data_IF_007813643472
#
_entry.id   IF_007813643472
#
_cell.length_a   1.000
_cell.length_b   1.000
_cell.length_c   1.000
_cell.angle_alpha   90.00
_cell.angle_beta   90.00
_cell.angle_gamma   90.00
#
_symmetry.space_group_name_H-M   'P 1'
#
loop_
_entity.id
_entity.type
_entity.pdbx_description
1 polymer ?
#
# COMPACT_ATOMS: atom_id res chain seq x y z
N UNK A 1 -25.19 4.72 16.24
CA UNK A 1 -23.82 4.76 15.23
C UNK A 1 -23.31 3.60 15.18
N UNK A 2 -23.85 2.96 14.40
CA UNK A 2 -23.47 1.21 13.85
C UNK A 2 -22.36 0.79 13.80
N UNK A 3 -21.58 0.27 14.73
CA UNK A 3 -20.35 0.15 14.29
C UNK A 3 -19.73 -0.40 12.88
N UNK A 4 -18.45 -0.35 12.57
CA UNK A 4 -18.10 -0.99 11.21
C UNK A 4 -18.49 -2.50 11.14
N UNK A 5 -18.81 -3.05 9.97
CA UNK A 5 -18.94 -4.20 9.68
C UNK A 5 -17.43 -5.07 9.93
N UNK A 6 -16.82 -6.04 10.83
CA UNK A 6 -15.33 -6.84 10.22
C UNK A 6 -15.33 -6.83 9.62
N UNK A 7 -14.34 -6.84 8.41
CA UNK A 7 -13.80 -7.64 7.42
C UNK A 7 -12.83 -8.90 8.20
N UNK A 8 -13.69 -10.12 7.59
CA UNK A 8 -13.12 -11.30 8.36
C UNK A 8 -12.31 -12.49 7.72
N UNK A 9 -11.83 -11.85 6.13
CA UNK A 9 -10.80 -11.62 5.59
C UNK A 9 -9.56 -11.56 6.06
N UNK A 10 -9.23 -9.81 7.35
CA UNK A 10 -8.21 -9.96 8.00
C UNK A 10 -8.03 -11.06 9.30
N UNK A 11 -9.01 -12.02 9.66
CA UNK A 11 -8.34 -12.94 10.88
C UNK A 11 -7.41 -13.65 10.00
N UNK A 12 -7.63 -14.31 8.75
CA UNK A 12 -6.47 -15.28 8.25
C UNK A 12 -5.31 -14.46 7.84
N UNK A 13 -5.60 -13.49 7.34
CA UNK A 13 -4.02 -12.77 7.31
C UNK A 13 -4.40 -11.68 7.68
N UNK A 14 -3.87 -10.72 9.14
CA UNK A 14 -4.04 -9.86 9.37
C UNK A 14 -3.35 -8.37 8.61
N UNK A 15 -3.84 -7.25 8.66
CA UNK A 15 -2.49 -6.57 8.23
C UNK A 15 -1.54 -6.13 9.12
N UNK A 16 -0.44 -6.35 8.48
CA UNK A 16 1.08 -6.05 9.25
C UNK A 16 2.10 -4.87 9.31
N UNK A 17 2.12 -3.93 10.33
CA UNK A 17 2.87 -2.89 10.34
C UNK A 17 4.30 -3.04 9.46
N UNK A 18 3.98 -2.12 8.49
CA UNK A 18 5.58 -1.60 7.80
C UNK A 18 6.04 0.20 8.07
N UNK A 19 7.33 0.16 8.50
CA UNK A 19 7.55 1.49 8.60
C UNK A 19 8.51 1.82 7.58
N UNK A 20 8.30 2.94 6.53
CA UNK A 20 8.71 3.68 5.48
C UNK A 20 10.39 3.75 6.61
N UNK A 21 11.84 3.41 5.34
CA UNK A 21 12.72 3.55 6.04
C UNK A 21 13.49 4.90 5.11
N UNK A 22 13.08 5.37 4.71
CA UNK A 22 13.13 7.18 4.67
C UNK A 22 12.69 8.08 5.11
N UNK A 23 11.48 7.99 5.60
CA UNK A 23 10.26 9.14 5.93
C UNK A 23 10.14 8.94 7.97
N UNK A 24 10.17 7.33 8.19
CA UNK A 24 9.82 6.67 8.90
C UNK A 24 8.00 6.67 9.17
N UNK A 25 7.59 7.22 8.09
CA UNK A 25 5.99 6.47 8.12
C UNK A 25 5.82 5.24 8.11
N UNK A 26 4.88 4.92 9.63
CA UNK A 26 4.27 3.86 9.86
C UNK A 26 2.76 3.13 9.21
N UNK A 27 2.80 2.51 7.91
CA UNK A 27 1.52 1.83 7.90
C UNK A 27 1.14 0.55 7.97
N UNK A 28 -0.39 0.25 7.51
CA UNK A 28 -0.57 -1.21 7.85
C UNK A 28 -0.38 -1.54 6.07
N UNK A 29 -0.14 -2.53 6.30
CA UNK A 29 0.07 -3.05 4.94
C UNK A 29 -0.05 -4.94 4.82
N UNK A 30 -1.09 -5.63 3.43
CA UNK A 30 -1.25 -6.67 3.51
C UNK A 30 -1.22 -7.14 1.78
N UNK A 31 -0.48 -8.21 2.22
CA UNK A 31 0.14 -8.63 0.82
C UNK A 31 -0.38 -9.88 -0.03
N UNK A 32 -1.39 -9.48 -0.80
CA UNK A 32 -2.36 -10.27 -1.53
C UNK A 32 -1.28 -11.58 -2.19
N UNK A 33 -0.63 -10.53 -2.94
CA UNK A 33 0.51 -11.27 -4.07
C UNK A 33 1.35 -10.58 -4.34
N UNK A 34 2.75 -11.60 -5.11
CA UNK A 34 3.88 -10.36 -5.34
C UNK A 34 3.59 -8.90 -5.57
N UNK A 35 2.43 -8.93 -6.28
CA UNK A 35 2.40 -7.27 -7.06
C UNK A 35 1.14 -7.02 -6.81
N UNK A 36 0.61 -7.44 -5.81
CA UNK A 36 -0.60 -6.45 -4.99
C UNK A 36 -0.44 -6.50 -3.66
N UNK A 37 -0.99 -5.20 -3.57
CA UNK A 37 -0.65 -5.26 -1.80
C UNK A 37 -1.40 -3.88 -1.50
N UNK A 38 -2.55 -3.94 -0.10
CA UNK A 38 -3.68 -3.60 0.52
C UNK A 38 -2.57 -2.76 1.16
N UNK A 39 -2.60 -1.21 1.29
CA UNK A 39 -2.06 0.09 2.24
C UNK A 39 -3.27 0.41 2.85
N UNK A 40 -3.47 0.54 4.28
CA UNK A 40 -4.19 1.47 4.75
C UNK A 40 -3.11 2.70 5.35
N UNK A 41 -3.25 3.78 5.29
CA UNK A 41 -2.65 4.86 5.49
C UNK A 41 -3.63 5.28 7.09
N UNK A 42 -2.78 5.93 8.19
CA UNK A 42 -3.21 6.75 9.46
C UNK A 42 -3.36 8.34 8.57
N UNK A 43 -3.66 9.04 9.91
CA UNK A 43 -3.33 10.44 9.77
C UNK A 43 -1.89 10.72 9.61
N UNK A 44 -1.54 10.47 10.90
CA UNK A 44 -0.20 10.37 11.06
C UNK A 44 0.91 9.55 10.18
N UNK A 45 0.32 8.82 9.38
CA UNK A 45 1.55 8.40 8.67
C UNK A 45 1.33 9.24 7.31
N UNK A 46 0.27 9.98 7.10
CA UNK A 46 -0.07 11.00 6.30
C UNK A 46 0.95 12.39 6.16
N UNK A 47 0.45 12.42 7.77
CA UNK A 47 1.34 14.08 7.90
C UNK A 47 2.85 13.49 7.55
N UNK A 48 3.24 12.26 7.86
CA UNK A 48 5.18 11.86 8.37
C UNK A 48 5.54 11.83 6.84
N UNK A 49 4.71 11.29 6.01
CA UNK A 49 5.27 10.81 4.43
C UNK A 49 5.83 12.28 3.94
N UNK A 50 7.09 12.13 3.70
CA UNK A 50 7.79 13.57 3.07
C UNK A 50 7.60 13.58 1.49
N UNK A 51 8.02 12.57 1.11
CA UNK A 51 7.08 12.49 -0.76
C UNK A 51 5.94 12.99 -0.80
N UNK A 52 5.16 12.80 -0.03
CA UNK A 52 3.72 13.69 0.42
C UNK A 52 3.47 14.66 0.62
N UNK A 53 4.49 15.65 1.52
CA UNK A 53 4.64 16.93 1.89
C UNK A 53 5.49 17.87 0.45
N UNK A 54 5.82 17.03 -0.17
CA UNK A 54 7.12 17.82 -1.65
C UNK A 54 6.12 17.20 -2.96
N UNK A 55 4.94 16.78 -2.37
CA UNK A 55 3.73 16.72 -3.67
C UNK A 55 3.21 17.88 -3.95
N UNK A 56 3.26 18.56 -4.79
CA UNK A 56 2.37 19.54 -5.35
C UNK A 56 0.96 19.32 -5.10
N UNK A 57 0.35 20.31 -4.34
CA UNK A 57 -1.47 20.24 -3.91
C UNK A 57 -1.71 20.22 -5.51
N UNK A 58 -2.90 19.22 -5.33
CA UNK A 58 -3.82 18.89 -6.64
C UNK A 58 -3.97 19.97 -7.23
N UNK A 59 -3.97 19.89 -8.39
CA UNK A 59 -4.44 20.97 -9.61
C UNK A 59 -5.79 20.75 -9.89
N UNK A 60 -6.22 22.05 -10.60
CA UNK A 60 -7.90 21.81 -11.17
C UNK A 60 -7.96 20.85 -11.75
N UNK A 61 -6.56 20.46 -12.79
CA UNK A 61 -7.08 19.39 -13.70
C UNK A 61 -6.57 17.97 -12.72
N UNK A 62 -7.93 17.36 -12.86
CA UNK A 62 -7.59 16.04 -12.34
C UNK A 62 -6.53 15.36 -13.04
N UNK A 63 -5.68 14.56 -11.72
CA UNK A 63 -4.43 13.94 -11.82
C UNK A 63 -2.92 14.21 -12.48
N UNK A 64 -3.20 15.39 -12.54
CA UNK A 64 -1.48 16.65 -13.28
C UNK A 64 -0.88 16.90 -12.02
N UNK A 65 -0.81 16.61 -10.83
CA UNK A 65 -0.29 16.17 -9.92
C UNK A 65 -0.32 15.15 -8.43
N UNK A 66 -1.29 14.08 -8.67
CA UNK A 66 -1.54 13.34 -8.07
C UNK A 66 -0.48 12.34 -7.38
N UNK A 67 -0.66 12.17 -6.20
CA UNK A 67 0.83 11.52 -4.99
C UNK A 67 0.42 9.89 -5.38
N UNK A 68 1.50 9.93 -6.09
CA UNK A 68 1.20 7.77 -6.98
C UNK A 68 1.48 7.17 -5.70
N UNK A 69 1.98 7.35 -4.40
CA UNK A 69 2.76 6.78 -3.28
C UNK A 69 3.85 7.25 -2.73
N UNK A 70 4.54 6.26 -1.63
CA UNK A 70 5.74 7.10 -1.41
C UNK A 70 6.38 5.83 -2.20
N UNK A 71 7.78 6.01 -2.96
CA UNK A 71 8.18 4.96 -3.36
C UNK A 71 9.28 4.28 -2.40
N UNK A 72 9.74 4.88 -1.41
CA UNK A 72 10.31 4.11 -0.38
C UNK A 72 9.42 3.32 0.40
N UNK A 73 8.58 3.63 0.54
CA UNK A 73 7.32 2.72 0.92
C UNK A 73 7.31 1.40 0.59
N UNK A 74 7.30 1.73 -0.70
CA UNK A 74 6.63 0.37 -1.73
C UNK A 74 8.08 0.01 -1.74
N UNK A 75 9.29 0.29 -1.76
CA UNK A 75 10.57 -0.75 -1.33
C UNK A 75 10.40 -1.26 -0.14
N UNK A 76 10.29 0.00 0.84
CA UNK A 76 10.32 -0.97 2.57
C UNK A 76 8.68 -2.50 2.18
N UNK A 77 8.02 -2.04 2.26
CA UNK A 77 6.79 -2.96 1.65
C UNK A 77 7.54 -4.61 0.88
N UNK A 78 8.04 -4.05 0.05
CA UNK A 78 8.96 -5.01 -0.90
C UNK A 78 10.13 -5.86 -0.16
N UNK A 79 10.52 -5.49 0.73
CA UNK A 79 11.86 -6.10 1.20
C UNK A 79 11.37 -6.67 2.62
N UNK A 80 10.28 -6.14 3.41
CA UNK A 80 9.69 -6.74 4.70
C UNK A 80 8.88 -8.39 3.99
N UNK A 81 8.34 -8.49 2.58
CA UNK A 81 7.96 -9.08 2.39
C UNK A 81 9.58 -10.15 1.72
N UNK A 82 10.22 -10.03 1.23
CA UNK A 82 10.99 -10.80 0.79
C UNK A 82 12.06 -11.46 2.12
N UNK A 83 12.06 -10.58 3.44
CA UNK A 83 12.17 -10.78 4.48
C UNK A 83 11.25 -12.12 5.16
N UNK A 84 10.18 -12.17 4.51
CA UNK A 84 9.05 -13.26 5.74
C UNK A 84 8.19 -12.07 6.60
N UNK A 85 8.70 -11.13 7.01
CA UNK A 85 8.11 -10.28 8.10
C UNK A 85 6.90 -9.46 7.65
N UNK A 86 6.59 -9.39 6.08
CA UNK A 86 5.28 -9.50 5.42
C UNK A 86 5.11 -10.45 4.91
N UNK A 87 3.63 -11.50 5.44
CA UNK A 87 2.63 -12.81 4.74
C UNK A 87 2.46 -12.14 3.39
N UNK A 88 2.72 -13.30 2.44
CA UNK A 88 2.50 -13.11 1.14
C UNK A 88 1.60 -14.23 1.11
N UNK A 89 0.13 -13.73 1.04
CA UNK A 89 -1.33 -14.59 1.14
C UNK A 89 -0.94 -15.77 -0.77
N UNK A 90 -0.52 -15.09 -1.29
CA UNK A 90 -0.15 -16.13 -2.85
C UNK A 90 1.02 -15.95 -3.23
N UNK A 91 1.17 -17.03 -4.04
CA UNK A 91 3.03 -16.91 -4.47
C UNK A 91 2.28 -16.95 -6.22
N UNK A 92 1.10 -17.23 -6.46
CA UNK A 92 0.71 -17.53 -7.71
C UNK A 92 0.98 -15.60 -8.48
N UNK A 93 1.39 -15.65 -10.02
CA UNK A 93 1.35 -14.77 -10.43
C UNK A 93 -0.30 -14.31 -10.64
N UNK A 94 -0.23 -13.01 -10.78
CA UNK A 94 -1.60 -12.54 -11.07
C UNK A 94 -2.20 -13.05 -12.67
N UNK A 95 -3.62 -13.54 -12.50
CA UNK A 95 -3.92 -13.46 -13.83
C UNK A 95 -4.48 -12.38 -14.18
N UNK A 96 -3.75 -12.09 -15.55
CA UNK A 96 -4.21 -10.50 -16.04
C UNK A 96 -5.02 -11.63 -16.96
N UNK A 97 -5.92 -9.89 -17.38
CA UNK A 97 -7.16 -10.40 -18.29
C UNK A 97 -6.23 -10.08 -19.99
N UNK A 98 -6.15 -11.45 -20.84
CA UNK A 98 -5.52 -10.86 -22.04
C UNK A 98 -6.44 -9.96 -22.88
N UNK A 99 -7.28 -9.46 -22.69
CA UNK A 99 -7.73 -8.78 -23.85
C UNK A 99 -7.62 -6.97 -23.20
N UNK A 100 -7.21 -6.69 -22.15
CA UNK A 100 -6.35 -5.33 -21.52
C UNK A 100 -5.16 -5.38 -22.70
N UNK A 101 -4.33 -6.48 -22.60
CA UNK A 101 -3.26 -5.78 -23.62
C UNK A 101 -2.88 -5.81 -25.23
N UNK A 102 -4.27 -5.09 -25.36
CA UNK A 102 -4.77 -4.55 -26.99
C UNK A 102 -5.42 -3.53 -27.11
N UNK A 103 -4.65 -2.59 -26.23
CA UNK A 103 -5.08 -1.42 -26.18
C UNK A 103 -3.94 0.06 -26.81
#
# INVERSE_FOLDING_TARGET
MTAPRPDVRLDDAPMQSVSCAACGAAVLARKSSWDQVTVQWSAEAIATCDERRQSLPPSERPNRNAFAGCGALRAAIREAAVRGQLHVQSDEPLKTNPEAAHG
#
